data_IF_950123450184
#
_entry.id   IF_950123450184
#
_cell.length_a   1.000
_cell.length_b   1.000
_cell.length_c   1.000
_cell.angle_alpha   90.00
_cell.angle_beta   90.00
_cell.angle_gamma   90.00
#
_symmetry.space_group_name_H-M   'P 1'
#
loop_
_entity.id
_entity.type
_entity.pdbx_description
1 polymer ?
#
# COMPACT_ATOMS: atom_id res chain seq x y z
N UNK A 1 -33.88 36.21 -20.30
CA UNK A 1 -33.58 36.39 -18.84
C UNK A 1 -33.67 35.00 -18.40
N UNK A 2 -32.45 33.96 -18.90
CA UNK A 2 -32.51 32.97 -18.21
C UNK A 2 -31.44 32.34 -17.22
N UNK A 3 -32.37 32.85 -15.99
CA UNK A 3 -31.53 32.35 -14.43
C UNK A 3 -30.54 30.81 -14.76
N UNK A 4 -29.46 30.81 -14.98
CA UNK A 4 -28.81 29.54 -15.16
C UNK A 4 -28.80 29.32 -13.23
N UNK A 5 -29.37 28.22 -12.72
CA UNK A 5 -29.63 27.31 -11.34
C UNK A 5 -28.27 26.80 -11.53
N UNK A 6 -27.24 27.19 -10.82
CA UNK A 6 -25.94 27.07 -9.82
C UNK A 6 -26.36 25.19 -9.46
N UNK A 7 -26.48 24.47 -10.00
CA UNK A 7 -26.67 23.20 -8.85
C UNK A 7 -25.35 23.08 -8.19
N UNK A 8 -25.57 23.23 -7.00
CA UNK A 8 -24.16 23.22 -6.11
C UNK A 8 -24.38 21.60 -5.81
N UNK A 9 -22.86 21.11 -6.00
CA UNK A 9 -22.67 19.33 -5.82
C UNK A 9 -22.95 19.10 -4.76
N UNK A 10 -23.96 17.66 -4.14
CA UNK A 10 -23.86 17.57 -3.10
C UNK A 10 -22.86 17.20 -1.90
N UNK A 11 -22.72 17.96 -1.02
CA UNK A 11 -21.63 18.22 0.48
C UNK A 11 -22.15 17.19 1.55
N UNK A 12 -21.46 16.29 1.55
CA UNK A 12 -21.20 15.65 3.12
C UNK A 12 -20.46 16.15 4.25
N UNK A 13 -20.86 16.17 5.68
CA UNK A 13 -20.57 16.14 6.70
C UNK A 13 -19.81 15.04 7.26
N UNK A 14 -18.28 14.88 7.45
CA UNK A 14 -18.07 13.37 8.02
C UNK A 14 -17.83 14.11 9.55
N UNK A 15 -18.43 12.99 10.39
CA UNK A 15 -18.84 12.77 11.39
C UNK A 15 -17.30 13.26 11.99
N UNK A 16 -16.88 13.68 13.47
CA UNK A 16 -15.81 13.30 13.82
C UNK A 16 -14.97 12.18 14.27
N UNK A 17 -14.27 11.52 13.54
CA UNK A 17 -13.39 10.67 13.49
C UNK A 17 -12.48 10.31 15.11
N UNK A 18 -12.20 11.23 15.44
CA UNK A 18 -11.05 11.25 16.58
C UNK A 18 -11.92 10.60 18.03
N UNK A 19 -13.26 11.63 17.81
CA UNK A 19 -14.23 11.00 18.85
C UNK A 19 -14.83 10.13 19.00
N UNK A 20 -15.05 9.52 17.44
CA UNK A 20 -15.79 7.99 17.68
C UNK A 20 -14.66 6.58 17.80
N UNK A 21 -13.26 6.88 17.53
CA UNK A 21 -12.56 5.83 17.76
C UNK A 21 -11.47 6.09 18.73
N UNK A 22 -11.75 7.24 19.78
CA UNK A 22 -11.02 7.48 20.64
C UNK A 22 -11.27 6.43 21.88
N UNK A 23 -12.15 5.45 21.92
CA UNK A 23 -12.65 4.50 22.54
C UNK A 23 -11.70 3.05 22.78
N UNK A 24 -10.99 3.16 21.37
CA UNK A 24 -9.42 2.13 21.03
C UNK A 24 -8.78 2.05 22.16
N UNK A 25 -7.91 1.33 22.69
CA UNK A 25 -6.78 1.33 23.31
C UNK A 25 -5.74 2.04 22.26
N UNK A 26 -4.59 2.89 22.58
CA UNK A 26 -3.63 3.08 22.00
C UNK A 26 -2.68 2.87 22.65
N UNK A 27 -2.09 1.64 21.70
CA UNK A 27 -1.23 0.59 22.04
C UNK A 27 0.40 1.88 21.54
N UNK A 28 0.16 2.87 21.07
CA UNK A 28 1.36 3.59 20.45
C UNK A 28 2.05 2.99 18.98
N UNK A 29 3.06 4.05 19.15
CA UNK A 29 4.04 3.71 17.70
C UNK A 29 4.71 2.40 17.79
N UNK A 30 4.64 1.63 16.82
CA UNK A 30 5.73 0.46 16.95
C UNK A 30 7.57 0.82 16.97
N UNK A 31 8.22 0.49 18.34
CA UNK A 31 9.67 1.24 18.66
C UNK A 31 10.50 1.18 17.57
N UNK A 32 10.21 -0.09 16.91
CA UNK A 32 11.47 -0.11 15.28
C UNK A 32 11.04 0.80 14.53
N UNK A 33 10.13 1.12 14.33
CA UNK A 33 9.72 2.25 13.15
C UNK A 33 10.94 2.97 12.27
N UNK A 34 11.41 3.65 13.02
CA UNK A 34 13.03 5.07 13.18
C UNK A 34 13.89 3.67 11.89
N UNK A 35 13.84 2.45 12.75
CA UNK A 35 14.95 1.95 12.28
C UNK A 35 14.22 0.90 11.01
N UNK A 36 13.59 0.15 10.57
CA UNK A 36 12.98 -0.37 9.19
C UNK A 36 12.32 0.74 8.54
N UNK A 37 11.86 2.25 8.93
CA UNK A 37 11.66 2.26 7.66
C UNK A 37 12.38 2.88 5.99
N UNK A 38 14.15 3.30 7.04
CA UNK A 38 14.45 3.08 5.84
C UNK A 38 15.44 1.79 4.59
N UNK A 39 14.92 1.02 5.57
CA UNK A 39 14.60 -0.08 4.15
C UNK A 39 14.08 -0.60 3.62
N UNK A 40 12.94 -0.51 4.57
CA UNK A 40 11.17 -0.20 3.87
C UNK A 40 11.28 0.37 2.47
N UNK A 41 11.34 1.40 2.53
CA UNK A 41 11.57 2.72 1.14
C UNK A 41 12.78 2.29 0.39
N UNK A 42 14.08 1.47 0.35
CA UNK A 42 15.00 1.00 -0.38
C UNK A 42 14.36 -0.56 -1.04
N UNK A 43 13.45 -0.69 -0.14
CA UNK A 43 13.23 -2.08 -1.09
C UNK A 43 12.28 -1.95 -1.84
N UNK A 44 10.87 -1.47 -2.05
CA UNK A 44 9.83 -0.68 -2.59
C UNK A 44 10.11 -0.64 -3.71
N UNK A 45 11.26 0.77 -4.01
CA UNK A 45 11.98 1.67 -4.43
C UNK A 45 12.71 0.58 -5.59
N UNK A 46 13.15 -0.62 -5.82
CA UNK A 46 13.21 -1.22 -6.76
C UNK A 46 12.50 -1.46 -7.70
N UNK A 47 10.95 -1.79 -7.54
CA UNK A 47 9.93 -1.79 -8.17
C UNK A 47 8.98 -0.74 -9.02
N UNK A 48 8.63 0.39 -7.53
CA UNK A 48 8.35 1.34 -8.12
C UNK A 48 8.62 1.80 -9.58
N UNK A 49 9.82 2.36 -9.95
CA UNK A 49 10.64 2.95 -10.71
C UNK A 49 9.87 1.93 -12.18
N UNK A 50 9.55 1.11 -11.88
CA UNK A 50 8.74 0.11 -13.32
C UNK A 50 7.33 1.00 -13.48
N UNK A 51 6.77 1.06 -12.78
CA UNK A 51 5.39 1.29 -12.94
C UNK A 51 4.88 2.76 -12.77
N UNK A 52 5.31 3.29 -11.42
CA UNK A 52 5.11 4.70 -10.70
C UNK A 52 5.73 5.62 -11.80
N UNK A 53 4.58 6.41 -12.29
CA UNK A 53 4.98 7.53 -13.29
C UNK A 53 5.24 8.45 -11.67
N UNK A 54 6.07 9.97 -12.48
CA UNK A 54 6.24 10.67 -11.12
C UNK A 54 5.24 11.24 -10.40
N UNK A 55 4.10 11.06 -10.70
CA UNK A 55 3.09 11.77 -9.93
C UNK A 55 2.77 10.75 -9.22
N UNK A 56 3.01 9.40 -9.29
CA UNK A 56 2.80 8.28 -8.23
C UNK A 56 3.62 8.03 -7.43
N UNK A 57 4.66 8.17 -7.48
CA UNK A 57 5.65 8.18 -6.69
C UNK A 57 5.86 9.62 -5.82
N UNK A 58 5.43 10.90 -6.13
CA UNK A 58 5.20 11.77 -5.47
C UNK A 58 3.86 11.36 -4.07
N UNK A 59 2.87 10.59 -4.88
CA UNK A 59 1.86 9.88 -3.73
C UNK A 59 2.18 9.38 -2.67
N UNK A 60 3.29 8.08 -3.40
CA UNK A 60 3.72 7.12 -2.49
C UNK A 60 4.47 7.76 -1.31
N UNK A 61 5.39 8.84 -1.61
CA UNK A 61 6.32 9.59 -0.84
C UNK A 61 5.38 10.67 0.23
N UNK A 62 4.20 10.84 -0.31
CA UNK A 62 3.54 11.46 1.05
C UNK A 62 2.36 10.49 1.59
N UNK A 63 1.88 9.08 1.35
CA UNK A 63 1.43 8.21 1.83
C UNK A 63 2.30 7.42 2.82
N UNK A 64 2.06 8.07 4.09
CA UNK A 64 3.12 7.22 4.64
C UNK A 64 2.63 5.70 5.20
N UNK A 65 2.45 4.83 4.42
CA UNK A 65 1.84 3.59 4.85
C UNK A 65 2.44 2.47 5.83
N UNK A 66 4.06 2.96 5.92
CA UNK A 66 5.09 2.37 6.72
C UNK A 66 4.69 2.95 8.28
N UNK A 67 4.29 4.34 8.12
CA UNK A 67 3.48 4.60 9.72
C UNK A 67 1.84 4.02 10.20
N UNK A 68 1.05 3.70 9.33
CA UNK A 68 0.00 3.00 9.58
C UNK A 68 0.18 1.67 9.90
N UNK A 69 1.43 1.26 9.27
CA UNK A 69 1.66 0.05 9.85
C UNK A 69 2.44 -0.18 10.96
N UNK A 70 2.91 0.58 11.23
CA UNK A 70 4.04 0.92 12.72
C UNK A 70 2.43 1.11 13.69
N UNK A 71 1.41 1.41 13.41
CA UNK A 71 0.22 1.55 14.54
C UNK A 71 -0.15 0.42 14.51
N UNK A 72 -0.48 0.01 13.21
CA UNK A 72 -1.39 -1.82 13.25
C UNK A 72 -0.68 -3.10 13.95
N UNK A 73 0.75 -2.84 14.47
CA UNK A 73 1.44 -3.84 14.44
C UNK A 73 2.56 -3.18 15.74
N UNK A 74 2.08 -2.52 17.11
CA UNK A 74 2.62 -1.65 17.38
C UNK A 74 3.84 -2.55 18.65
N UNK A 75 3.00 -4.48 18.31
CA UNK A 75 4.31 -5.31 19.38
C UNK A 75 4.59 -6.46 18.41
N UNK A 76 5.11 -6.45 16.78
CA UNK A 76 5.80 -6.71 15.85
C UNK A 76 7.22 -6.53 16.52
N UNK A 77 7.67 -7.20 16.22
CA UNK A 77 9.63 -7.47 16.62
C UNK A 77 10.24 -6.97 15.35
N UNK A 78 11.04 -6.29 15.10
CA UNK A 78 12.08 -5.51 14.31
C UNK A 78 11.53 -6.34 12.52
N UNK A 79 11.86 -7.34 12.29
CA UNK A 79 11.51 -9.13 11.53
C UNK A 79 9.94 -8.82 11.05
N UNK A 80 8.76 -8.56 11.98
CA UNK A 80 7.96 -9.03 11.82
C UNK A 80 7.15 -7.66 11.44
N UNK A 81 7.72 -6.42 11.73
CA UNK A 81 7.18 -5.07 11.39
C UNK A 81 7.78 -4.69 9.88
N UNK A 82 9.09 -5.51 9.93
CA UNK A 82 9.51 -5.15 8.33
C UNK A 82 8.73 -6.00 7.36
N UNK A 83 8.57 -7.46 7.86
CA UNK A 83 7.69 -7.89 6.58
C UNK A 83 6.17 -7.17 5.94
N UNK A 84 5.56 -6.98 7.53
CA UNK A 84 4.44 -6.40 7.64
C UNK A 84 4.52 -5.01 6.71
N UNK A 85 5.55 -3.86 6.42
CA UNK A 85 5.68 -2.67 5.58
C UNK A 85 5.79 -3.06 4.13
N UNK A 86 6.89 -4.13 4.04
CA UNK A 86 6.70 -4.72 2.70
C UNK A 86 5.59 -5.42 2.15
N UNK A 87 4.96 -6.02 2.78
CA UNK A 87 3.17 -6.58 2.27
C UNK A 87 2.71 -5.58 2.19
N UNK A 88 2.35 -4.57 2.84
CA UNK A 88 1.38 -3.31 2.70
C UNK A 88 1.99 -2.38 0.98
N UNK A 89 3.33 -1.98 1.68
CA UNK A 89 3.70 -0.93 -0.11
C UNK A 89 3.86 -2.05 -1.01
N UNK A 90 4.02 -3.17 -1.06
CA UNK A 90 3.42 -4.82 -2.00
C UNK A 90 1.92 -4.42 -2.56
N UNK A 91 1.23 -4.54 -1.61
CA UNK A 91 -0.21 -4.50 -1.69
C UNK A 91 -0.53 -3.20 -2.55
N UNK A 92 -0.47 -1.67 -1.72
CA UNK A 92 -0.47 -0.91 -2.60
C UNK A 92 -0.03 -0.85 -4.40
N UNK A 93 1.46 -1.33 -4.26
CA UNK A 93 1.75 -0.92 -5.74
C UNK A 93 1.22 -2.17 -6.51
N UNK A 94 0.45 -3.16 -6.18
CA UNK A 94 -0.13 -4.48 -6.65
C UNK A 94 -1.50 -3.90 -7.35
N UNK A 95 -2.30 -3.18 -5.96
CA UNK A 95 -3.73 -1.93 -6.32
C UNK A 95 -3.59 -1.11 -7.73
N UNK A 96 -2.45 -0.05 -7.49
CA UNK A 96 -2.09 0.76 -8.46
C UNK A 96 -1.72 0.10 -10.04
N UNK A 97 -1.01 -0.93 -9.74
CA UNK A 97 -0.97 -1.34 -11.34
C UNK A 97 -2.12 -2.81 -11.66
N UNK A 98 -2.82 -2.38 -10.92
CA UNK A 98 -4.45 -3.33 -11.28
C UNK A 98 -5.12 -2.51 -11.96
N UNK A 99 -5.71 -0.95 -10.89
CA UNK A 99 -6.55 0.20 -11.63
C UNK A 99 -6.36 0.48 -12.77
N UNK A 100 -5.10 0.35 -13.34
CA UNK A 100 -5.09 0.69 -14.78
C UNK A 100 -5.62 -0.47 -15.73
N UNK A 101 -5.36 -1.92 -15.63
CA UNK A 101 -5.47 -3.12 -16.14
C UNK A 101 -7.44 -3.24 -16.66
N UNK A 102 -6.91 -3.83 -17.69
CA UNK A 102 -8.39 -4.38 -18.28
C UNK A 102 -8.08 -5.80 -17.28
N UNK A 103 -10.12 -6.50 -16.93
CA UNK A 103 -10.22 -7.56 -16.00
C UNK A 103 -9.24 -9.19 -16.27
N UNK A 104 -8.38 -9.44 -17.68
CA UNK A 104 -7.79 -10.47 -17.93
C UNK A 104 -6.65 -9.47 -17.67
N UNK A 105 -5.80 -8.67 -17.73
CA UNK A 105 -4.26 -8.40 -17.37
C UNK A 105 -4.40 -8.76 -16.08
N UNK A 106 -5.78 -8.05 -15.15
CA UNK A 106 -5.44 -8.04 -13.68
C UNK A 106 -5.64 -9.69 -13.13
N UNK A 107 -6.44 -10.49 -13.81
CA UNK A 107 -6.48 -11.69 -13.52
C UNK A 107 -5.07 -12.49 -13.65
N UNK A 108 -4.35 -12.27 -14.56
CA UNK A 108 -3.17 -13.09 -15.26
C UNK A 108 -2.46 -12.42 -13.59
N UNK A 109 -1.78 -11.15 -13.37
CA UNK A 109 -2.00 -10.72 -11.78
C UNK A 109 -1.99 -11.44 -10.64
N UNK A 110 -3.07 -11.81 -10.64
CA UNK A 110 -3.74 -12.58 -9.34
C UNK A 110 -3.08 -13.48 -9.29
N UNK A 111 -2.97 -14.94 -11.05
CA UNK A 111 -2.33 -16.03 -10.51
C UNK A 111 -0.80 -16.04 -10.84
N UNK A 112 0.14 -15.19 -11.25
CA UNK A 112 1.19 -15.01 -10.69
C UNK A 112 1.74 -14.47 -9.06
N UNK A 113 0.87 -14.08 -8.52
CA UNK A 113 1.09 -13.75 -7.07
C UNK A 113 0.81 -15.24 -6.44
N UNK A 114 -0.42 -15.71 -6.88
CA UNK A 114 -0.82 -16.69 -6.43
C UNK A 114 -0.07 -17.73 -6.63
N UNK A 115 0.71 -17.99 -7.66
CA UNK A 115 1.80 -19.00 -7.75
C UNK A 115 3.06 -18.93 -7.09
N UNK A 116 3.52 -17.78 -7.22
CA UNK A 116 4.77 -17.52 -6.23
C UNK A 116 4.46 -17.49 -4.71
N UNK A 117 3.64 -16.99 -4.42
CA UNK A 117 3.08 -17.33 -2.83
C UNK A 117 3.41 -19.10 -2.80
N UNK A 118 2.74 -20.30 -3.68
CA UNK A 118 2.43 -21.34 -3.47
C UNK A 118 3.60 -22.16 -3.59
N UNK A 119 4.51 -21.85 -4.92
CA UNK A 119 6.10 -22.46 -5.21
C UNK A 119 6.66 -21.92 -5.08
N UNK A 120 7.75 -22.49 -4.85
CA UNK A 120 9.09 -21.86 -4.52
C UNK A 120 9.95 -21.78 -5.96
N UNK A 121 9.29 -22.79 -6.68
CA UNK A 121 10.05 -22.80 -7.86
C UNK A 121 9.72 -22.57 -8.92
N UNK A 122 8.11 -22.11 -8.56
CA UNK A 122 7.50 -20.65 -9.63
C UNK A 122 7.90 -19.42 -10.16
N UNK A 123 8.69 -18.83 -11.57
CA UNK A 123 9.40 -18.23 -11.85
C UNK A 123 8.99 -17.97 -12.94
N UNK A 124 8.25 -16.95 -13.12
CA UNK A 124 7.89 -16.42 -14.74
C UNK A 124 8.84 -15.12 -15.52
N UNK A 125 10.02 -14.96 -14.33
CA UNK A 125 10.81 -13.41 -14.67
C UNK A 125 10.19 -12.30 -14.41
N UNK A 126 8.88 -12.27 -14.06
CA UNK A 126 8.56 -11.11 -14.02
C UNK A 126 8.24 -9.88 -12.86
N UNK A 127 8.39 -8.88 -12.95
CA UNK A 127 8.87 -8.26 -11.49
C UNK A 127 7.75 -8.29 -10.31
N UNK A 128 6.23 -9.15 -10.46
CA UNK A 128 5.25 -9.26 -9.81
C UNK A 128 5.87 -10.49 -9.38
N UNK A 129 6.29 -11.59 -9.86
CA UNK A 129 6.74 -12.43 -9.55
C UNK A 129 8.22 -12.34 -8.30
N UNK A 130 8.92 -11.80 -8.96
CA UNK A 130 9.85 -11.34 -7.99
C UNK A 130 9.56 -10.55 -6.39
N UNK A 131 8.75 -9.35 -6.74
CA UNK A 131 8.78 -8.75 -5.92
C UNK A 131 7.96 -9.83 -4.32
N UNK A 132 6.88 -10.86 -5.56
CA UNK A 132 5.99 -11.30 -4.20
C UNK A 132 7.13 -12.37 -3.52
N UNK A 133 8.16 -12.67 -3.71
CA UNK A 133 9.00 -13.63 -3.61
C UNK A 133 10.03 -12.96 -2.65
N UNK A 134 10.21 -11.81 -2.51
CA UNK A 134 11.52 -11.02 -1.55
C UNK A 134 10.92 -10.58 -0.74
N UNK A 135 9.39 -10.18 -0.62
CA UNK A 135 8.87 -9.17 0.74
C UNK A 135 8.66 -10.49 1.92
#
# INVERSE_FOLDING_TARGET
>A
MDSQLISSQPTFLMPDLEEAVSIFPDNGLNPHYNDTLPEGRSWINQFENLICGPKMRAYLDNCDLELIVAFCYPFADKDGLRATMDLATMAWLYDEYTDIKDGQDVKEAGIIVQKSLRDSEFDDGSWLCRMTKEY
#
